data_IF_411495375850
#
_entry.id   IF_411495375850
#
_cell.length_a   1.000
_cell.length_b   1.000
_cell.length_c   1.000
_cell.angle_alpha   90.00
_cell.angle_beta   90.00
_cell.angle_gamma   90.00
#
_symmetry.space_group_name_H-M   'P 1'
#
loop_
_entity.id
_entity.type
_entity.pdbx_description
1 polymer ?
#
# COMPACT_ATOMS: atom_id res chain seq x y z
N UNK A 1 23.20 9.38 -8.09
CA UNK A 1 22.72 10.00 -6.81
C UNK A 1 20.85 9.95 -6.66
N UNK A 2 20.94 9.87 -5.26
CA UNK A 2 19.46 9.72 -5.02
C UNK A 2 18.98 11.16 -5.10
N UNK A 3 17.40 11.08 -5.23
CA UNK A 3 16.68 12.40 -5.04
C UNK A 3 15.30 12.28 -4.42
N UNK A 4 14.95 13.41 -3.90
CA UNK A 4 13.39 13.66 -3.40
C UNK A 4 12.41 13.63 -4.42
N UNK A 5 11.60 12.72 -4.63
CA UNK A 5 10.46 12.60 -5.57
C UNK A 5 8.85 13.00 -4.95
N UNK A 6 8.67 14.28 -4.96
CA UNK A 6 7.28 14.73 -5.10
C UNK A 6 6.40 14.43 -6.06
N UNK A 7 6.23 13.57 -7.24
CA UNK A 7 5.57 13.38 -8.38
C UNK A 7 5.68 12.44 -8.83
N UNK A 8 4.48 11.36 -9.03
CA UNK A 8 4.04 10.35 -9.17
C UNK A 8 5.00 9.09 -8.56
N UNK A 9 5.40 7.99 -8.75
CA UNK A 9 5.18 6.96 -8.44
C UNK A 9 7.02 6.89 -7.56
N UNK A 10 7.29 6.60 -6.37
CA UNK A 10 8.30 6.48 -5.81
C UNK A 10 9.29 5.14 -5.60
N UNK A 11 10.47 5.44 -6.40
CA UNK A 11 11.29 4.03 -6.68
C UNK A 11 12.42 4.25 -5.79
N UNK A 12 12.93 2.80 -5.00
CA UNK A 12 14.12 2.91 -4.08
C UNK A 12 15.26 3.04 -4.29
N UNK A 13 15.57 2.33 -5.89
CA UNK A 13 16.77 3.11 -6.53
C UNK A 13 17.53 4.13 -6.61
N UNK A 14 16.53 5.19 -7.12
CA UNK A 14 16.20 6.51 -7.80
C UNK A 14 16.14 7.48 -6.58
N UNK A 15 15.14 7.62 -5.55
CA UNK A 15 14.59 8.14 -4.52
C UNK A 15 14.89 7.72 -3.49
N UNK A 16 15.30 8.94 -2.29
CA UNK A 16 15.05 9.23 -1.03
C UNK A 16 13.48 8.78 -0.33
N UNK A 17 14.03 7.56 0.58
CA UNK A 17 12.11 6.94 0.89
C UNK A 17 12.15 6.91 2.53
N UNK A 18 11.75 7.36 3.45
CA UNK A 18 11.35 7.04 4.80
C UNK A 18 11.46 5.56 5.17
N UNK A 19 11.97 5.41 5.81
CA UNK A 19 12.02 4.03 6.46
C UNK A 19 10.60 3.75 7.01
N UNK A 20 9.94 2.56 6.74
CA UNK A 20 9.04 2.18 7.25
C UNK A 20 8.82 1.01 7.82
N UNK A 21 9.93 0.14 7.93
CA UNK A 21 9.88 -1.24 8.75
C UNK A 21 9.03 -1.38 10.10
N UNK A 22 9.41 -0.98 10.81
CA UNK A 22 8.55 -1.35 11.75
C UNK A 22 6.76 -0.88 11.96
N UNK A 23 6.45 -0.10 10.80
CA UNK A 23 4.56 -0.15 10.30
C UNK A 23 4.79 -1.23 9.46
N UNK A 24 5.78 -1.88 8.65
CA UNK A 24 5.31 -2.88 8.05
C UNK A 24 5.19 -4.07 9.04
N UNK A 25 6.19 -4.42 9.98
CA UNK A 25 5.82 -4.97 11.03
C UNK A 25 4.50 -4.83 11.91
N UNK A 26 4.19 -4.08 12.15
CA UNK A 26 2.88 -3.95 12.86
C UNK A 26 2.12 -4.20 11.99
N UNK A 27 1.73 -3.64 10.99
CA UNK A 27 1.22 -4.55 10.15
C UNK A 27 0.87 -6.24 9.55
N UNK A 28 1.75 -6.29 10.05
CA UNK A 28 2.05 -7.78 9.56
C UNK A 28 1.68 -8.56 10.56
N UNK A 29 1.90 -8.50 12.02
CA UNK A 29 1.22 -8.74 12.94
C UNK A 29 -0.16 -8.66 13.43
N UNK A 30 -0.90 -7.65 12.69
CA UNK A 30 -2.69 -7.92 12.17
C UNK A 30 -2.79 -8.87 11.88
N UNK A 31 -1.94 -8.96 10.22
CA UNK A 31 -2.47 -10.15 9.28
C UNK A 31 -2.30 -11.09 10.09
N UNK A 32 -1.37 -12.00 10.40
CA UNK A 32 -0.88 -13.09 11.22
C UNK A 32 -2.14 -13.43 12.06
N UNK A 33 -2.50 -12.20 12.96
CA UNK A 33 -3.37 -12.57 14.22
C UNK A 33 -4.74 -12.56 13.33
N UNK A 34 -5.12 -12.34 12.27
CA UNK A 34 -6.40 -12.08 11.20
C UNK A 34 -7.38 -11.25 11.32
N UNK A 35 -6.64 -10.11 11.89
CA UNK A 35 -7.60 -8.97 12.03
C UNK A 35 -7.44 -7.67 10.83
N UNK A 36 -8.85 -7.91 10.61
CA UNK A 36 -9.13 -6.62 9.92
C UNK A 36 -8.48 -5.10 10.47
N UNK A 37 -7.91 -4.07 9.12
CA UNK A 37 -7.29 -2.84 9.41
C UNK A 37 -7.36 -2.38 8.25
N UNK A 38 -7.19 -1.13 8.03
CA UNK A 38 -6.70 0.27 7.41
C UNK A 38 -6.09 1.30 6.96
N UNK A 39 -5.84 1.63 5.92
CA UNK A 39 -4.70 2.38 5.94
C UNK A 39 -5.67 3.44 5.14
N UNK A 40 -5.52 4.59 6.24
CA UNK A 40 -6.01 5.91 5.77
C UNK A 40 -5.01 6.96 6.04
N UNK A 41 -4.86 8.15 4.68
CA UNK A 41 -3.71 8.94 4.11
C UNK A 41 -4.43 9.44 3.24
N UNK A 42 -4.01 11.24 3.25
CA UNK A 42 -4.09 11.97 2.25
C UNK A 42 -3.00 11.55 1.37
N UNK A 43 -3.24 12.09 -0.19
CA UNK A 43 -2.72 11.99 -1.42
C UNK A 43 -0.92 11.79 -0.91
N UNK A 44 -0.28 11.33 -1.25
CA UNK A 44 1.36 11.44 -1.54
C UNK A 44 2.06 10.79 -0.01
N UNK A 45 1.18 10.12 0.78
CA UNK A 45 1.62 9.42 1.92
C UNK A 45 2.07 7.94 2.00
N UNK A 46 2.35 8.00 0.62
CA UNK A 46 3.09 6.29 0.34
C UNK A 46 2.42 5.05 0.58
N UNK A 47 0.56 5.37 0.69
CA UNK A 47 -0.24 4.33 0.67
C UNK A 47 -0.03 2.85 -0.18
N UNK A 48 0.26 3.57 -1.49
CA UNK A 48 0.50 2.34 -2.43
C UNK A 48 1.97 1.59 -2.07
N UNK A 49 2.73 2.53 -2.05
CA UNK A 49 4.00 1.77 -1.70
C UNK A 49 4.14 0.91 -0.58
N UNK A 50 3.27 1.34 0.76
CA UNK A 50 3.51 0.56 2.18
C UNK A 50 2.25 -0.65 1.24
N UNK A 51 1.26 -0.85 0.74
CA UNK A 51 0.52 -2.08 0.38
C UNK A 51 1.44 -2.92 -0.29
N UNK A 52 2.42 -2.03 -1.54
CA UNK A 52 3.31 -3.04 -2.13
C UNK A 52 4.08 -3.87 -1.73
N UNK A 53 4.99 -2.83 -0.41
CA UNK A 53 5.87 -3.60 0.66
C UNK A 53 5.65 -4.88 1.61
N UNK A 54 3.94 -4.55 1.78
CA UNK A 54 3.34 -5.50 2.91
C UNK A 54 3.54 -6.64 1.81
N UNK A 55 2.69 -6.64 0.71
CA UNK A 55 2.64 -7.76 0.02
C UNK A 55 4.21 -8.13 -0.25
N UNK A 56 5.15 -7.77 -0.68
CA UNK A 56 6.58 -8.10 -0.72
C UNK A 56 7.16 -8.83 0.20
N UNK A 57 6.58 -8.97 1.63
CA UNK A 57 7.11 -9.78 3.19
C UNK A 57 6.57 -10.63 3.44
N UNK A 58 4.81 -10.90 2.82
CA UNK A 58 4.11 -11.70 3.10
C UNK A 58 4.07 -12.64 2.33
N UNK A 59 3.95 -12.66 0.76
CA UNK A 59 4.32 -13.37 -0.32
C UNK A 59 4.40 -15.16 -0.28
N UNK A 60 5.22 -15.40 0.76
CA UNK A 60 5.65 -16.80 1.41
C UNK A 60 4.48 -17.42 1.54
N UNK A 61 3.77 -17.31 2.63
CA UNK A 61 2.64 -17.14 3.78
C UNK A 61 1.52 -17.35 2.89
N UNK A 62 1.07 -16.03 2.07
CA UNK A 62 -0.47 -15.71 2.00
C UNK A 62 -0.26 -15.12 0.37
N UNK A 63 -1.68 -15.76 0.08
CA UNK A 63 -1.97 -15.74 -1.48
C UNK A 63 -2.68 -13.81 -1.61
N UNK A 64 -2.25 -13.29 -1.88
CA UNK A 64 -2.62 -11.68 -2.30
C UNK A 64 -3.63 -11.56 -3.59
N UNK A 65 -4.66 -11.58 -2.93
CA UNK A 65 -6.21 -10.97 -3.77
C UNK A 65 -5.74 -9.45 -4.03
N UNK A 66 -5.97 -8.55 -5.09
CA UNK A 66 -5.86 -7.34 -5.42
C UNK A 66 -7.07 -6.93 -6.12
N UNK A 67 -7.79 -5.64 -5.58
CA UNK A 67 -9.01 -5.33 -5.67
C UNK A 67 -8.56 -3.52 -5.64
N UNK A 68 -9.23 -3.07 -6.76
CA UNK A 68 -9.82 -1.33 -6.87
C UNK A 68 -10.63 -1.00 -6.83
N UNK A 69 -11.28 -0.27 -6.76
CA UNK A 69 -12.64 0.53 -6.75
C UNK A 69 -12.48 1.93 -7.29
N UNK A 70 -11.49 2.36 -7.47
CA UNK A 70 -10.58 3.52 -8.56
C UNK A 70 -11.38 3.46 -9.58
N UNK A 71 -12.46 4.46 -9.96
CA UNK A 71 -12.63 4.91 -11.52
C UNK A 71 -14.34 3.90 -11.49
N UNK A 72 -14.87 2.97 -10.46
CA UNK A 72 -15.99 2.54 -10.51
C UNK A 72 -17.56 3.31 -9.99
N UNK A 73 -17.18 4.64 -9.94
CA UNK A 73 -17.97 5.45 -8.88
C UNK A 73 -19.15 5.54 -9.69
N UNK A 74 -19.12 5.88 -11.36
CA UNK A 74 -20.59 6.30 -11.67
C UNK A 74 -21.41 4.82 -12.04
N UNK A 75 -20.96 3.77 -12.79
CA UNK A 75 -21.28 3.07 -13.31
C UNK A 75 -21.53 1.76 -11.91
N UNK A 76 -21.24 1.73 -11.36
CA UNK A 76 -21.87 0.86 -9.99
C UNK A 76 -22.82 0.97 -9.62
N UNK A 77 -23.66 2.65 -9.67
CA UNK A 77 -24.83 2.73 -9.50
C UNK A 77 -25.98 3.88 -9.61
N UNK A 78 -25.63 2.89 -11.32
CA UNK A 78 -26.48 3.22 -13.07
C UNK A 78 -27.65 2.77 -12.54
N UNK A 79 -27.65 1.53 -11.65
CA UNK A 79 -28.95 0.67 -11.48
C UNK A 79 -29.46 0.99 -9.98
N UNK A 80 -29.05 2.20 -9.27
CA UNK A 80 -29.54 2.68 -8.09
C UNK A 80 -31.10 3.75 -8.41
#
# INVERSE_FOLDING_TARGET
MKEFNIEGVCIKEMHYMVDISAKIESITRLINQGKYFTINRSRQFGKTTTISMIGGNILEQYIILKASFEGTGDSLFEDE
#
